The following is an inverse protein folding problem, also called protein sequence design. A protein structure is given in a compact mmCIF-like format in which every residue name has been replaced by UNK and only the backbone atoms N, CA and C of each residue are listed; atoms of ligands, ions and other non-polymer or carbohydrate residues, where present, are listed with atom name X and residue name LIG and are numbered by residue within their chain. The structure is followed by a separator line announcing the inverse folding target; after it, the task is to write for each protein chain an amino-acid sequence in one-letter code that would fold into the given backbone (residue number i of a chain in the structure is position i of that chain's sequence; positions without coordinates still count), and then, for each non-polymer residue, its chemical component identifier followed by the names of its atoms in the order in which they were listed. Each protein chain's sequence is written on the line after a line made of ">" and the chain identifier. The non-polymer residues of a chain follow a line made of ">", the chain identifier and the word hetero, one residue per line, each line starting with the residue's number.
data_IF_009722300153
#
_entry.id   IF_009722300153
#
_cell.length_a   1.000
_cell.length_b   1.000
_cell.length_c   1.000
_cell.angle_alpha   90.00
_cell.angle_beta   90.00
_cell.angle_gamma   90.00
#
_symmetry.space_group_name_H-M   'P 1'
#
loop_
_entity.id
_entity.type
_entity.pdbx_description
1 polymer ?
#
# COMPACT_ATOMS: atom_id res chain seq x y z
N UNK A 1 -61.67 94.24 -32.82
CA UNK A 1 -60.62 93.67 -32.38
C UNK A 1 -61.38 92.20 -31.89
N UNK A 2 -60.82 91.23 -32.44
CA UNK A 2 -62.13 89.80 -32.39
C UNK A 2 -61.69 89.13 -31.57
N UNK A 3 -61.93 89.19 -30.42
CA UNK A 3 -62.23 88.35 -28.95
C UNK A 3 -62.14 87.23 -29.30
N UNK A 4 -62.79 86.57 -30.06
CA UNK A 4 -62.90 85.35 -30.90
C UNK A 4 -61.73 84.34 -31.60
N UNK A 5 -61.09 85.16 -32.17
CA UNK A 5 -59.88 84.97 -33.21
C UNK A 5 -58.69 84.67 -31.93
N UNK A 6 -59.08 85.62 -30.78
CA UNK A 6 -57.68 85.12 -29.83
C UNK A 6 -58.25 84.54 -28.94
N UNK A 7 -59.54 83.59 -28.37
CA UNK A 7 -59.31 82.63 -27.95
C UNK A 7 -59.51 81.43 -28.87
N UNK A 8 -59.53 81.37 -29.83
CA UNK A 8 -59.09 80.24 -30.89
C UNK A 8 -57.97 79.70 -30.61
N UNK A 9 -57.19 80.81 -31.19
CA UNK A 9 -55.73 81.12 -30.94
C UNK A 9 -54.91 80.22 -29.46
N UNK A 10 -55.62 81.07 -28.63
CA UNK A 10 -55.02 80.16 -26.75
C UNK A 10 -55.49 78.56 -27.07
N UNK A 11 -56.85 78.00 -27.84
CA UNK A 11 -57.46 76.78 -27.52
C UNK A 11 -56.48 76.07 -28.44
N UNK A 12 -55.88 76.41 -29.76
CA UNK A 12 -54.84 75.97 -30.48
C UNK A 12 -53.55 75.41 -30.26
N UNK A 13 -53.16 76.46 -29.67
CA UNK A 13 -52.06 77.01 -28.73
C UNK A 13 -51.54 75.64 -27.93
N UNK A 14 -52.63 75.85 -26.99
CA UNK A 14 -53.22 75.06 -25.77
C UNK A 14 -52.89 72.85 -25.84
N UNK A 15 -54.01 73.26 -27.49
CA UNK A 15 -53.68 72.04 -27.73
C UNK A 15 -53.06 70.88 -28.29
N UNK A 16 -52.01 72.25 -29.07
CA UNK A 16 -50.42 71.68 -29.59
C UNK A 16 -49.87 71.28 -28.83
N UNK A 17 -49.60 71.70 -27.92
CA UNK A 17 -48.91 71.75 -26.57
C UNK A 17 -48.96 70.26 -25.86
N UNK A 18 -50.33 70.36 -25.34
CA UNK A 18 -51.07 69.20 -24.84
C UNK A 18 -50.49 67.82 -25.80
N UNK A 19 -50.85 67.87 -27.25
CA UNK A 19 -50.71 66.82 -27.99
C UNK A 19 -49.07 66.42 -27.77
N UNK A 20 -48.38 67.32 -28.14
CA UNK A 20 -46.61 67.14 -28.10
C UNK A 20 -46.36 66.45 -26.58
N UNK A 21 -46.65 67.35 -25.35
CA UNK A 21 -46.38 66.89 -24.29
C UNK A 21 -46.93 65.01 -24.03
N UNK A 22 -48.34 64.63 -24.58
CA UNK A 22 -48.89 63.01 -24.69
C UNK A 22 -47.88 62.93 -25.70
N UNK A 23 -47.49 62.94 -26.63
CA UNK A 23 -46.74 62.47 -27.45
C UNK A 23 -45.04 62.18 -27.23
N UNK A 24 -45.26 63.00 -26.84
CA UNK A 24 -43.32 62.56 -25.88
C UNK A 24 -43.32 61.78 -24.71
N UNK A 25 -44.53 61.79 -23.98
CA UNK A 25 -44.84 60.80 -22.93
C UNK A 25 -44.81 59.68 -23.44
N UNK A 26 -45.57 59.21 -24.48
CA UNK A 26 -45.73 57.77 -24.95
C UNK A 26 -44.63 57.69 -25.44
N UNK A 27 -43.36 58.35 -26.10
CA UNK A 27 -42.26 58.20 -27.12
C UNK A 27 -41.71 57.72 -25.86
N UNK A 28 -41.31 58.27 -24.62
CA UNK A 28 -40.71 57.81 -23.23
C UNK A 28 -41.28 56.65 -22.56
N UNK A 29 -42.30 56.43 -22.89
CA UNK A 29 -42.74 55.18 -22.24
C UNK A 29 -42.11 54.27 -22.87
N UNK A 30 -42.75 54.33 -24.01
CA UNK A 30 -42.04 53.01 -25.13
C UNK A 30 -40.61 53.02 -25.00
N UNK A 31 -39.80 53.61 -25.13
CA UNK A 31 -38.39 53.58 -24.89
C UNK A 31 -38.25 53.20 -23.84
N UNK A 32 -38.89 53.36 -22.52
CA UNK A 32 -38.07 52.58 -21.32
C UNK A 32 -38.78 51.09 -21.18
N UNK A 33 -39.69 50.86 -21.87
CA UNK A 33 -39.93 49.77 -22.16
C UNK A 33 -39.30 48.72 -22.99
N UNK A 34 -38.83 49.32 -23.96
CA UNK A 34 -38.03 48.83 -24.99
C UNK A 34 -36.58 48.83 -24.24
N UNK A 35 -35.88 49.56 -23.42
CA UNK A 35 -34.90 49.44 -22.95
C UNK A 35 -35.03 48.21 -21.97
N UNK A 36 -35.72 47.87 -20.99
CA UNK A 36 -36.29 47.06 -19.94
C UNK A 36 -36.42 45.66 -20.51
N UNK A 37 -36.91 45.69 -21.90
CA UNK A 37 -37.24 44.15 -23.16
C UNK A 37 -35.50 44.35 -23.29
N UNK A 38 -34.95 44.73 -23.57
CA UNK A 38 -33.55 44.23 -24.19
C UNK A 38 -32.58 43.99 -22.70
N UNK A 39 -32.66 44.66 -21.64
CA UNK A 39 -32.34 44.43 -20.50
C UNK A 39 -32.13 43.00 -20.32
N UNK A 40 -33.64 42.95 -19.93
CA UNK A 40 -34.42 41.07 -19.54
C UNK A 40 -33.63 40.09 -20.76
N UNK A 41 -34.16 40.10 -21.80
CA UNK A 41 -33.18 39.61 -23.35
C UNK A 41 -32.17 38.96 -22.94
N UNK A 42 -31.34 40.26 -22.92
CA UNK A 42 -29.87 40.31 -22.52
C UNK A 42 -29.40 39.26 -21.41
N UNK A 43 -30.01 39.36 -20.42
CA UNK A 43 -29.59 38.34 -18.93
C UNK A 43 -30.35 37.17 -19.23
N UNK A 44 -31.57 37.30 -19.87
CA UNK A 44 -32.24 35.97 -20.39
C UNK A 44 -31.20 35.24 -21.09
N UNK A 45 -30.66 35.72 -22.21
CA UNK A 45 -29.11 35.25 -23.20
C UNK A 45 -27.94 34.65 -22.88
N UNK A 46 -27.64 35.68 -21.95
CA UNK A 46 -26.30 35.42 -20.99
C UNK A 46 -26.74 34.22 -20.06
N UNK A 47 -27.80 34.25 -19.03
CA UNK A 47 -27.94 32.87 -18.21
C UNK A 47 -27.89 31.90 -19.14
N UNK A 48 -28.84 31.59 -20.13
CA UNK A 48 -28.98 30.47 -21.31
C UNK A 48 -27.62 29.73 -21.91
N UNK A 49 -26.56 31.03 -22.39
CA UNK A 49 -25.44 30.61 -22.41
C UNK A 49 -24.72 29.58 -21.72
N UNK A 50 -24.78 30.55 -20.29
CA UNK A 50 -23.73 30.27 -19.23
C UNK A 50 -24.20 28.66 -18.71
N UNK A 51 -25.27 28.66 -18.98
CA UNK A 51 -26.17 27.02 -18.54
C UNK A 51 -26.31 26.36 -19.45
N UNK A 52 -25.79 26.68 -20.66
CA UNK A 52 -25.40 25.68 -21.90
C UNK A 52 -24.14 25.42 -22.11
N UNK A 53 -23.27 25.92 -21.63
CA UNK A 53 -22.00 26.21 -21.10
C UNK A 53 -21.41 25.29 -20.40
N UNK A 54 -22.06 25.79 -19.22
CA UNK A 54 -22.09 24.52 -17.83
C UNK A 54 -22.63 22.96 -18.58
N UNK A 55 -23.43 22.55 -19.16
CA UNK A 55 -24.11 21.78 -20.00
C UNK A 55 -22.87 20.35 -20.52
N UNK A 56 -22.49 21.43 -21.72
CA UNK A 56 -21.56 20.83 -22.21
C UNK A 56 -20.10 20.92 -21.79
N UNK A 57 -19.79 21.72 -21.23
CA UNK A 57 -18.39 21.20 -19.41
C UNK A 57 -18.85 19.65 -19.01
N UNK A 58 -20.20 20.06 -18.32
CA UNK A 58 -20.44 18.48 -17.36
C UNK A 58 -20.50 17.27 -18.33
N UNK A 59 -21.23 17.50 -19.38
CA UNK A 59 -21.02 16.00 -20.99
C UNK A 59 -19.68 15.82 -21.03
N UNK A 60 -18.72 17.13 -21.12
CA UNK A 60 -17.15 16.80 -21.60
C UNK A 60 -16.88 16.04 -20.49
N UNK A 61 -17.19 15.96 -19.42
CA UNK A 61 -15.99 15.33 -18.01
C UNK A 61 -16.93 14.03 -17.80
N UNK A 62 -17.90 13.98 -18.15
CA UNK A 62 -18.55 13.32 -18.01
C UNK A 62 -17.93 11.95 -18.68
N UNK A 63 -17.93 12.42 -20.13
CA UNK A 63 -17.49 11.31 -21.36
C UNK A 63 -15.74 11.09 -21.45
N UNK A 64 -15.16 12.53 -20.99
CA UNK A 64 -14.05 12.02 -20.18
C UNK A 64 -13.62 11.11 -19.54
N UNK A 65 -14.18 11.16 -18.04
CA UNK A 65 -14.26 10.29 -16.98
C UNK A 65 -14.67 8.59 -17.61
N UNK A 66 -15.81 8.81 -18.54
CA UNK A 66 -15.96 7.43 -19.25
C UNK A 66 -15.43 6.73 -20.08
N UNK A 67 -14.20 7.61 -20.63
CA UNK A 67 -13.51 7.06 -21.88
C UNK A 67 -12.36 6.36 -20.50
N UNK A 68 -11.70 7.61 -19.75
CA UNK A 68 -10.58 6.97 -18.48
C UNK A 68 -11.35 5.46 -17.95
N UNK A 69 -12.69 5.20 -17.62
CA UNK A 69 -13.03 4.17 -17.03
C UNK A 69 -12.88 3.00 -17.88
N UNK A 70 -12.97 2.83 -18.99
CA UNK A 70 -13.32 1.88 -20.15
C UNK A 70 -11.60 1.79 -20.33
N UNK A 71 -10.89 2.57 -20.88
CA UNK A 71 -9.37 2.02 -20.91
C UNK A 71 -8.94 2.08 -20.00
N UNK A 72 -8.97 1.88 -18.25
CA UNK A 72 -8.59 1.38 -17.11
C UNK A 72 -9.22 0.00 -17.10
N UNK A 73 -10.61 -0.43 -17.31
CA UNK A 73 -10.94 -1.22 -17.61
C UNK A 73 -10.40 -2.67 -18.65
N UNK A 74 -10.10 -1.90 -19.32
CA UNK A 74 -9.84 -2.68 -20.91
C UNK A 74 -8.19 -2.79 -20.78
N UNK A 75 -7.37 -2.14 -20.22
CA UNK A 75 -6.27 -2.62 -19.25
C UNK A 75 -6.08 -3.42 -18.35
N UNK A 76 -6.90 -3.66 -17.32
CA UNK A 76 -6.65 -4.56 -16.49
C UNK A 76 -7.88 -5.95 -16.67
N UNK A 77 -8.11 -5.54 -18.08
CA UNK A 77 -8.88 -7.19 -18.84
C UNK A 77 -7.25 -7.52 -19.79
N UNK A 78 -6.90 -6.92 -19.94
CA UNK A 78 -5.12 -7.26 -21.14
C UNK A 78 -4.79 -7.96 -19.85
N UNK A 79 -4.00 -7.27 -18.77
CA UNK A 79 -3.38 -7.91 -17.67
C UNK A 79 -3.83 -8.88 -17.35
N UNK A 80 -5.60 -9.15 -17.07
CA UNK A 80 -5.38 -10.78 -16.71
C UNK A 80 -5.24 -11.73 -17.67
N UNK A 81 -5.99 -11.14 -19.14
CA UNK A 81 -5.21 -12.16 -19.75
C UNK A 81 -4.05 -12.60 -20.11
N UNK A 82 -3.22 -11.65 -20.11
CA UNK A 82 -1.64 -12.03 -19.60
C UNK A 82 -1.59 -12.64 -18.40
N UNK A 83 -2.03 -12.77 -17.52
CA UNK A 83 -1.58 -13.76 -16.28
C UNK A 83 -2.30 -15.15 -16.56
N UNK A 84 -3.02 -15.00 -17.48
CA UNK A 84 -3.85 -16.38 -17.78
C UNK A 84 -3.19 -16.95 -18.46
N UNK A 85 -2.94 -16.24 -19.52
CA UNK A 85 -1.64 -17.30 -20.71
C UNK A 85 -0.48 -17.39 -20.26
N UNK A 86 0.21 -16.53 -19.67
CA UNK A 86 1.00 -17.19 -18.55
C UNK A 86 1.32 -18.18 -17.97
N UNK A 87 0.30 -18.30 -16.87
CA UNK A 87 -0.38 -19.36 -16.32
C UNK A 87 -0.32 -20.89 -17.09
N UNK A 88 -1.81 -20.32 -18.03
CA UNK A 88 -1.63 -21.61 -19.08
C UNK A 88 -0.18 -22.13 -19.91
N UNK A 89 0.36 -21.01 -20.71
CA UNK A 89 2.33 -21.55 -20.60
C UNK A 89 2.93 -22.47 -20.01
N UNK A 90 2.99 -21.89 -18.49
CA UNK A 90 3.50 -22.17 -17.42
C UNK A 90 3.21 -24.10 -16.91
N UNK A 91 1.54 -23.75 -17.48
CA UNK A 91 0.86 -25.10 -17.53
C UNK A 91 1.56 -26.09 -18.33
N UNK A 92 1.27 -25.85 -19.44
CA UNK A 92 1.71 -26.42 -20.64
C UNK A 92 3.23 -26.72 -20.59
N UNK A 93 4.16 -25.93 -20.06
CA UNK A 93 5.32 -26.45 -19.98
C UNK A 93 5.83 -27.21 -18.76
N UNK A 94 5.06 -27.38 -17.61
CA UNK A 94 5.04 -28.26 -16.83
C UNK A 94 4.54 -29.67 -17.09
N UNK A 95 3.42 -29.70 -17.68
CA UNK A 95 2.97 -30.86 -18.26
C UNK A 95 3.74 -31.80 -19.72
N UNK A 96 4.22 -30.75 -20.76
CA UNK A 96 5.30 -31.33 -21.23
C UNK A 96 6.42 -31.75 -20.72
N UNK A 97 7.03 -31.14 -20.03
CA UNK A 97 8.24 -31.95 -19.12
C UNK A 97 7.56 -33.40 -18.38
N UNK A 98 6.53 -33.13 -17.63
CA UNK A 98 5.44 -34.26 -16.79
C UNK A 98 6.08 -35.36 -17.48
N UNK A 99 5.14 -35.05 -19.24
CA UNK A 99 5.50 -35.83 -20.08
C UNK A 99 6.66 -36.36 -20.93
N UNK A 100 7.52 -35.80 -20.85
CA UNK A 100 8.86 -36.02 -21.62
C UNK A 100 9.60 -36.95 -19.89
N UNK A 101 9.62 -36.40 -18.97
CA UNK A 101 10.15 -37.49 -17.84
C UNK A 101 9.18 -39.16 -17.43
N UNK A 102 7.88 -39.02 -18.66
CA UNK A 102 7.37 -40.44 -17.85
C UNK A 102 6.35 -40.48 -17.14
N UNK A 103 5.65 -39.45 -16.75
CA UNK A 103 4.78 -38.74 -15.93
C UNK A 103 5.66 -39.52 -14.51
N UNK A 104 7.27 -39.39 -13.99
CA UNK A 104 7.21 -39.37 -12.87
C UNK A 104 7.32 -37.79 -12.25
N UNK A 105 6.96 -38.07 -11.22
CA UNK A 105 6.33 -36.84 -10.41
C UNK A 105 7.78 -36.32 -9.89
N UNK A 106 8.71 -37.42 -9.24
CA UNK A 106 9.60 -37.25 -8.17
C UNK A 106 10.49 -36.51 -9.28
N UNK A 107 10.97 -37.11 -10.49
CA UNK A 107 12.42 -36.57 -11.30
C UNK A 107 11.67 -35.22 -11.66
N UNK A 108 10.41 -34.68 -11.94
CA UNK A 108 10.30 -33.87 -12.19
C UNK A 108 10.56 -32.72 -11.71
N UNK A 109 9.59 -32.61 -10.22
CA UNK A 109 10.26 -32.22 -8.27
C UNK A 109 11.56 -31.44 -8.55
N UNK A 110 12.90 -32.49 -8.41
CA UNK A 110 13.80 -33.07 -8.60
C UNK A 110 14.76 -31.95 -9.24
N UNK A 111 14.14 -31.96 -10.62
CA UNK A 111 14.64 -31.56 -11.76
C UNK A 111 14.21 -29.40 -11.81
N UNK A 112 13.05 -29.20 -11.21
CA UNK A 112 12.52 -28.04 -11.23
C UNK A 112 13.24 -27.23 -9.94
N UNK A 113 13.59 -28.05 -8.93
CA UNK A 113 14.46 -27.52 -8.04
C UNK A 113 15.65 -27.27 -8.31
N UNK A 114 16.27 -28.14 -8.93
CA UNK A 114 18.07 -27.90 -9.64
C UNK A 114 17.80 -26.33 -10.59
N UNK A 115 16.77 -26.81 -11.41
CA UNK A 115 17.01 -25.45 -12.33
C UNK A 115 16.64 -24.51 -11.91
N UNK A 116 15.82 -24.38 -10.87
CA UNK A 116 15.26 -22.95 -10.05
C UNK A 116 16.45 -22.67 -9.00
N UNK A 117 17.77 -23.18 -8.57
CA UNK A 117 18.74 -23.16 -7.79
C UNK A 117 18.39 -22.72 -6.34
N UNK A 118 17.29 -23.70 -6.10
CA UNK A 118 17.08 -23.74 -4.79
C UNK A 118 18.06 -24.27 -3.83
N UNK A 119 18.88 -25.53 -3.92
CA UNK A 119 20.01 -26.00 -3.52
C UNK A 119 21.00 -24.52 -3.06
N UNK A 120 21.19 -24.02 -4.02
CA UNK A 120 22.18 -22.69 -4.13
C UNK A 120 21.97 -21.68 -3.41
N UNK A 121 20.32 -20.82 -3.04
CA UNK A 121 20.25 -20.49 -2.29
C UNK A 121 19.61 -20.82 -0.78
N UNK A 122 19.03 -22.18 -0.87
CA UNK A 122 19.71 -22.75 0.68
C UNK A 122 20.87 -23.06 1.45
N UNK A 123 22.03 -22.98 0.61
CA UNK A 123 23.63 -22.78 0.47
C UNK A 123 24.02 -21.75 1.21
N UNK A 124 23.24 -20.68 0.41
CA UNK A 124 23.77 -18.99 0.40
C UNK A 124 23.00 -19.00 1.79
N UNK A 125 21.68 -19.47 2.69
CA UNK A 125 20.77 -18.81 3.87
C UNK A 125 21.71 -19.39 4.81
N UNK A 126 22.22 -20.71 4.58
CA UNK A 126 23.04 -21.77 5.43
C UNK A 126 24.09 -21.03 5.40
N UNK A 127 25.37 -20.37 4.79
CA UNK A 127 26.37 -19.91 4.85
C UNK A 127 26.09 -18.29 5.56
N UNK A 128 25.09 -17.54 5.87
CA UNK A 128 24.93 -16.46 5.81
C UNK A 128 24.32 -16.66 7.27
N UNK A 129 23.76 -17.53 7.59
CA UNK A 129 23.40 -17.91 9.22
C UNK A 129 24.30 -18.27 10.19
N UNK A 130 25.61 -19.14 8.93
CA UNK A 130 26.60 -19.99 10.09
C UNK A 130 28.06 -18.73 9.95
N UNK A 131 27.99 -17.24 9.12
CA UNK A 131 28.79 -16.24 9.17
C UNK A 131 28.92 -15.49 10.30
N UNK A 132 27.68 -15.87 11.28
CA UNK A 132 27.72 -14.69 12.16
C UNK A 132 27.34 -15.61 13.55
N UNK A 133 28.15 -16.93 13.49
CA UNK A 133 28.36 -18.04 14.88
C UNK A 133 29.85 -17.66 14.90
N UNK A 134 30.19 -16.94 16.40
CA UNK A 134 31.14 -16.86 16.63
C UNK A 134 31.37 -18.07 17.76
N UNK A 135 31.56 -19.72 17.28
CA UNK A 135 31.32 -20.83 18.37
C UNK A 135 32.52 -20.56 19.61
N UNK A 136 32.64 -20.26 20.35
CA UNK A 136 33.42 -20.21 21.35
C UNK A 136 33.95 -22.20 21.69
N UNK A 137 34.79 -22.11 20.71
CA UNK A 137 35.27 -23.72 21.19
C UNK A 137 36.60 -24.04 22.03
N UNK A 138 35.52 -24.23 23.02
CA UNK A 138 36.59 -24.89 24.12
C UNK A 138 36.96 -26.37 23.76
N UNK A 139 38.44 -26.39 23.42
CA UNK A 139 39.43 -27.21 23.26
C UNK A 139 39.77 -27.73 24.43
N UNK A 140 39.63 -29.17 24.72
CA UNK A 140 39.53 -30.05 25.39
C UNK A 140 40.77 -30.80 24.93
N UNK A 141 42.41 -30.02 25.28
CA UNK A 141 43.12 -30.09 25.10
C UNK A 141 43.32 -31.35 26.35
N UNK A 142 43.71 -32.57 26.25
CA UNK A 142 44.18 -34.01 26.83
C UNK A 142 45.45 -33.68 26.86
N UNK A 143 46.13 -32.66 27.69
CA UNK A 143 47.83 -32.51 27.51
C UNK A 143 48.09 -33.58 27.80
N UNK A 144 49.36 -34.01 26.49
CA UNK A 144 50.13 -35.39 26.98
C UNK A 144 51.19 -35.10 28.23
N UNK A 145 51.13 -35.62 29.00
CA UNK A 145 52.68 -35.67 29.97
C UNK A 145 52.82 -37.18 30.01
N UNK A 146 54.13 -37.57 29.65
CA UNK A 146 54.87 -38.27 29.63
C UNK A 146 55.06 -39.10 31.16
N UNK A 147 54.73 -40.08 31.46
CA UNK A 147 55.56 -40.98 32.78
C UNK A 147 55.02 -41.29 33.52
N UNK A 148 54.83 -42.39 34.48
CA UNK A 148 54.61 -42.98 35.46
C UNK A 148 53.01 -43.70 35.79
N UNK A 149 53.67 -44.99 35.48
CA UNK A 149 53.33 -46.05 35.74
C UNK A 149 52.37 -46.39 37.17
N UNK A 150 50.63 -46.28 37.07
CA UNK A 150 50.24 -47.00 38.33
C UNK A 150 48.65 -46.23 38.72
N UNK A 151 47.86 -47.09 38.75
CA UNK A 151 46.01 -46.40 39.72
C UNK A 151 45.19 -45.82 38.76
N UNK A 152 44.93 -46.57 37.92
CA UNK A 152 43.70 -46.16 36.99
C UNK A 152 42.03 -45.70 38.00
N UNK A 153 42.12 -45.96 39.40
CA UNK A 153 40.85 -46.17 39.89
C UNK A 153 40.73 -45.14 40.51
N UNK A 154 41.61 -44.31 41.09
CA UNK A 154 41.45 -43.35 42.39
C UNK A 154 41.46 -42.27 41.66
N UNK A 155 41.86 -41.79 39.91
CA UNK A 155 41.62 -40.53 39.49
C UNK A 155 39.98 -40.41 38.86
N UNK A 156 40.07 -41.51 38.60
CA UNK A 156 38.24 -41.49 38.31
C UNK A 156 37.41 -40.63 39.46
N UNK A 157 37.54 -41.26 40.85
CA UNK A 157 36.65 -40.73 42.19
C UNK A 157 36.97 -39.18 42.37
N UNK A 158 38.58 -39.11 42.32
CA UNK A 158 39.17 -37.89 41.95
C UNK A 158 38.67 -36.50 41.10
N UNK A 159 38.51 -37.02 40.33
CA UNK A 159 38.16 -36.29 39.14
C UNK A 159 36.41 -35.94 39.45
N UNK A 160 35.26 -36.73 40.05
CA UNK A 160 34.28 -36.83 40.14
C UNK A 160 34.44 -35.83 41.58
N UNK A 161 35.20 -35.85 42.48
CA UNK A 161 35.11 -35.09 44.20
C UNK A 161 35.85 -33.81 43.63
N UNK A 162 36.19 -33.52 42.45
CA UNK A 162 36.92 -32.32 41.79
C UNK A 162 35.59 -31.29 41.14
N UNK A 163 34.72 -32.36 40.50
CA UNK A 163 33.40 -32.05 39.48
C UNK A 163 32.25 -31.52 40.48
N UNK A 164 32.42 -31.83 41.62
CA UNK A 164 31.40 -31.87 43.06
C UNK A 164 31.27 -30.00 43.08
N UNK A 165 32.49 -29.67 43.70
CA UNK A 165 31.95 -28.08 43.77
C UNK A 165 31.79 -27.14 43.13
N UNK A 166 31.79 -27.10 41.20
CA UNK A 166 31.76 -26.30 40.33
C UNK A 166 30.46 -26.55 40.23
N UNK A 167 29.48 -27.83 40.61
CA UNK A 167 28.04 -28.22 39.90
C UNK A 167 27.16 -27.83 41.41
N UNK A 168 28.13 -27.88 42.74
CA UNK A 168 27.22 -27.12 43.44
C UNK A 168 27.00 -25.44 43.34
N UNK A 169 28.32 -25.23 42.37
CA UNK A 169 27.98 -23.35 42.35
C UNK A 169 27.14 -23.24 41.67
N UNK A 170 27.13 -24.04 40.16
CA UNK A 170 26.49 -23.63 38.98
C UNK A 170 24.53 -23.47 39.36
N UNK A 171 24.47 -24.95 40.16
CA UNK A 171 22.91 -25.04 41.00
C UNK A 171 22.45 -24.29 41.96
N UNK A 172 23.19 -23.76 42.66
CA UNK A 172 23.25 -22.69 43.85
C UNK A 172 23.11 -20.98 42.70
N UNK A 173 23.56 -20.75 42.08
CA UNK A 173 23.71 -19.69 41.34
C UNK A 173 22.14 -19.87 40.30
N UNK A 174 21.77 -20.89 39.94
CA UNK A 174 20.64 -21.10 38.77
C UNK A 174 19.50 -21.20 39.71
N UNK A 175 19.58 -21.61 40.64
CA UNK A 175 18.01 -22.27 41.75
C UNK A 175 17.85 -21.40 43.28
N UNK A 176 18.93 -20.93 43.13
CA UNK A 176 18.89 -20.06 44.91
C UNK A 176 18.58 -20.74 46.30
N UNK A 177 18.60 -22.42 46.40
CA UNK A 177 18.48 -23.18 47.40
C UNK A 177 20.06 -23.65 47.93
N UNK A 178 20.45 -23.47 49.08
CA UNK A 178 21.38 -24.30 49.66
C UNK A 178 21.00 -25.72 49.85
N UNK A 179 22.37 -26.35 49.59
CA UNK A 179 22.43 -28.28 50.04
C UNK A 179 22.28 -28.32 50.97
N UNK A 180 21.36 -29.05 52.16
CA UNK A 180 21.08 -29.68 53.08
C UNK A 180 22.71 -29.97 53.60
N UNK A 181 22.77 -29.70 55.03
CA UNK A 181 23.92 -29.70 55.64
C UNK A 181 24.28 -31.16 56.38
N UNK A 182 23.83 -32.25 55.97
CA UNK A 182 24.22 -33.71 55.87
C UNK A 182 25.83 -34.00 55.35
N UNK A 183 25.49 -33.35 53.75
CA UNK A 183 26.58 -33.52 53.13
C UNK A 183 28.07 -33.38 53.25
N UNK A 184 28.09 -32.64 54.20
CA UNK A 184 29.86 -32.51 54.72
C UNK A 184 30.37 -33.14 55.94
N UNK A 185 29.88 -34.45 56.82
CA UNK A 185 30.28 -34.59 57.58
C UNK A 185 30.27 -36.39 57.56
N UNK A 186 30.87 -37.11 56.50
CA UNK A 186 31.78 -38.21 56.07
C UNK A 186 32.83 -37.76 56.06
N UNK A 187 33.22 -38.11 57.35
CA UNK A 187 34.79 -38.24 57.56
C UNK A 187 34.48 -39.81 58.27
N UNK A 188 35.52 -40.59 57.69
CA UNK A 188 36.48 -41.51 58.20
C UNK A 188 36.17 -42.72 58.88
N UNK A 189 36.26 -43.96 58.76
CA UNK A 189 36.97 -44.83 59.39
C UNK A 189 37.06 -45.97 58.95
N UNK A 190 38.57 -46.57 58.47
CA UNK A 190 39.07 -47.63 57.87
C UNK A 190 39.14 -48.88 59.16
N UNK A 191 38.19 -49.88 58.92
CA UNK A 191 39.18 -51.66 59.85
C UNK A 191 37.97 -52.09 59.74
#
# INVERSE_FOLDING_TARGET
>A
MNALTTTEKLKADLLSKASVEYETKVQEANWELYRKQKEAEAILYEKKAEAEAQKALSDATFYARKQAAEAELYAKKKEAEGIVTLGNAQGVYVSTLLNALGNDYTALRDYLMINGGMFQEMAKINAEAVRGLEPKISIWTNGGDNGGEGSMGMKEVAGVYKMLPPLFKTVHEQTGMLPPAWIGTLSDKSS
#
